data_IF_374469578681
#
_entry.id   IF_374469578681
#
_cell.length_a   1.000
_cell.length_b   1.000
_cell.length_c   1.000
_cell.angle_alpha   90.00
_cell.angle_beta   90.00
_cell.angle_gamma   90.00
#
_symmetry.space_group_name_H-M   'P 1'
#
loop_
_entity.id
_entity.type
_entity.pdbx_description
1 polymer ?
#
# COMPACT_ATOMS: atom_id res chain seq x y z
N UNK A 1 -13.50 -8.67 -10.29
CA UNK A 1 -12.83 -9.11 -9.06
C UNK A 1 -13.06 -8.83 -7.53
N UNK A 2 -12.97 -9.68 -7.12
CA UNK A 2 -13.16 -8.63 -5.65
C UNK A 2 -11.85 -9.19 -4.71
N UNK A 3 -11.68 -7.99 -4.23
CA UNK A 3 -10.92 -8.05 -2.99
C UNK A 3 -11.16 -7.61 -1.70
N UNK A 4 -10.09 -8.26 -0.75
CA UNK A 4 -10.50 -7.68 0.56
C UNK A 4 -9.49 -6.54 1.06
N UNK A 5 -10.25 -4.98 1.81
CA UNK A 5 -9.72 -4.63 2.48
C UNK A 5 -9.91 -4.82 4.16
N UNK A 6 -8.39 -5.50 4.64
CA UNK A 6 -8.92 -5.28 5.97
C UNK A 6 -8.20 -4.39 6.91
N UNK A 7 -9.43 -4.02 7.88
CA UNK A 7 -9.19 -3.38 9.04
C UNK A 7 -8.07 -3.69 9.96
N UNK A 8 -7.11 -3.38 10.37
CA UNK A 8 -5.87 -4.51 11.03
C UNK A 8 -6.04 -3.84 12.62
N UNK A 9 -5.73 -4.23 13.86
CA UNK A 9 -5.62 -3.27 15.18
C UNK A 9 -4.75 -1.71 14.60
N UNK A 10 -5.39 -1.16 15.63
CA UNK A 10 -4.95 0.75 15.53
C UNK A 10 -5.39 1.07 14.11
N UNK A 11 -6.57 0.48 13.67
CA UNK A 11 -7.16 0.95 12.50
C UNK A 11 -6.33 1.37 11.25
N UNK A 12 -5.30 0.40 11.19
CA UNK A 12 -4.81 0.56 9.74
C UNK A 12 -5.38 -0.40 8.69
N UNK A 13 -5.51 0.61 7.50
CA UNK A 13 -6.10 -0.33 6.33
C UNK A 13 -4.89 -1.35 5.82
N UNK A 14 -5.57 -2.09 4.88
CA UNK A 14 -4.74 -3.09 4.51
C UNK A 14 -5.26 -3.88 3.07
N UNK A 15 -4.40 -3.66 2.23
CA UNK A 15 -5.32 -4.23 0.73
C UNK A 15 -3.59 -5.40 0.36
N UNK A 16 -4.01 -6.26 -0.55
CA UNK A 16 -3.09 -6.96 -1.04
C UNK A 16 -3.17 -7.06 -2.69
N UNK A 17 -2.43 -6.51 -4.06
CA UNK A 17 -3.05 -6.57 -5.41
C UNK A 17 -1.52 -7.15 -5.42
N UNK A 18 -1.26 -7.55 -6.54
CA UNK A 18 -0.51 -7.89 -8.19
C UNK A 18 0.40 -7.01 -8.56
N UNK A 19 1.56 -6.96 -8.51
CA UNK A 19 2.73 -6.19 -9.10
C UNK A 19 1.76 -5.09 -9.88
N UNK A 20 1.13 -5.74 -10.98
CA UNK A 20 0.40 -4.88 -12.39
C UNK A 20 -0.36 -3.84 -11.59
N UNK A 21 -1.57 -4.70 -10.73
CA UNK A 21 -2.93 -3.46 -10.59
C UNK A 21 -2.50 -2.99 -9.14
N UNK A 22 -1.00 -3.01 -8.60
CA UNK A 22 -0.77 -2.30 -7.43
C UNK A 22 0.16 -0.84 -8.31
N UNK A 23 0.57 -1.01 -9.31
CA UNK A 23 1.22 0.00 -10.29
C UNK A 23 -0.65 0.93 -11.08
N UNK A 24 -1.33 0.05 -10.93
CA UNK A 24 -2.27 1.11 -11.45
C UNK A 24 -3.22 1.98 -10.27
N UNK A 25 -3.24 0.76 -9.57
CA UNK A 25 -3.45 1.27 -8.22
C UNK A 25 -2.70 2.72 -7.45
N UNK A 26 -1.46 2.67 -7.78
CA UNK A 26 -0.69 3.99 -6.76
C UNK A 26 -1.02 4.96 -8.05
N UNK A 27 -1.12 4.65 -9.33
CA UNK A 27 -1.46 6.09 -10.53
C UNK A 27 -2.90 6.62 -10.13
N UNK A 28 -3.77 5.50 -9.62
CA UNK A 28 -4.93 6.75 -9.18
C UNK A 28 -4.75 7.64 -8.00
N UNK A 29 -4.03 6.66 -7.10
CA UNK A 29 -3.97 7.28 -5.74
C UNK A 29 -3.19 8.99 -6.20
N UNK A 30 -2.01 8.86 -7.29
CA UNK A 30 -1.58 10.50 -6.89
C UNK A 30 -2.26 11.02 -7.86
N UNK A 31 -3.27 10.55 -8.39
CA UNK A 31 -4.16 11.60 -9.06
C UNK A 31 -5.39 12.43 -7.85
N UNK A 32 -5.63 11.41 -7.68
CA UNK A 32 -6.55 11.02 -6.16
C UNK A 32 -5.92 12.09 -4.69
N UNK A 33 -4.35 12.25 -4.62
CA UNK A 33 -3.62 12.95 -3.22
C UNK A 33 -2.40 13.56 -4.10
N UNK A 34 -2.94 14.30 -4.73
CA UNK A 34 -1.53 15.06 -5.43
C UNK A 34 -0.54 15.76 -4.43
N UNK A 35 -1.05 16.01 -3.40
CA UNK A 35 -0.27 16.96 -1.96
C UNK A 35 0.38 15.39 -1.84
N UNK A 36 -0.06 14.31 -1.95
CA UNK A 36 0.74 12.89 -1.43
C UNK A 36 1.56 12.72 -2.04
N UNK A 37 2.18 12.97 -3.60
CA UNK A 37 2.81 12.20 -4.89
C UNK A 37 4.18 12.01 -4.24
N UNK A 38 4.91 12.42 -3.50
CA UNK A 38 6.16 12.16 -2.99
C UNK A 38 5.93 10.46 -2.26
N UNK A 39 4.99 10.31 -1.47
CA UNK A 39 4.86 9.13 -1.05
C UNK A 39 4.30 7.86 -1.65
N UNK A 40 3.48 8.46 -2.77
CA UNK A 40 3.03 7.09 -3.66
C UNK A 40 4.32 6.72 -4.50
N UNK A 41 5.43 7.63 -5.09
CA UNK A 41 6.41 8.24 -6.18
C UNK A 41 7.12 6.69 -5.20
N UNK A 42 7.38 7.06 -4.25
CA UNK A 42 8.19 6.07 -3.16
C UNK A 42 7.86 4.52 -3.15
N UNK A 43 6.60 4.47 -2.75
CA UNK A 43 5.97 2.79 -3.11
C UNK A 43 6.27 2.47 -4.62
N UNK A 44 5.81 3.01 -5.61
CA UNK A 44 5.64 2.84 -6.80
C UNK A 44 7.30 2.66 -7.34
N UNK A 45 8.27 3.45 -6.81
CA UNK A 45 9.66 2.68 -6.69
C UNK A 45 10.27 1.05 -6.32
N UNK A 46 9.49 1.15 -5.06
CA UNK A 46 9.75 0.27 -4.19
C UNK A 46 9.35 -1.15 -5.10
N UNK A 47 7.59 -1.13 -5.55
CA UNK A 47 6.65 -2.22 -6.23
C UNK A 47 7.93 -2.36 -7.95
N UNK A 48 7.87 -1.21 -8.46
CA UNK A 48 9.01 -1.09 -9.67
C UNK A 48 10.11 -2.11 -9.35
N UNK A 49 11.32 -1.72 -8.38
CA UNK A 49 12.07 -2.64 -7.96
C UNK A 49 11.82 -3.65 -6.96
N UNK A 50 10.72 -4.58 -7.18
CA UNK A 50 9.94 -5.98 -6.24
C UNK A 50 11.63 -6.73 -5.73
N UNK A 51 12.28 -7.33 -7.00
CA UNK A 51 13.34 -8.19 -6.76
C UNK A 51 14.46 -7.81 -5.69
N UNK A 52 14.81 -6.50 -6.54
CA UNK A 52 15.69 -6.01 -5.20
C UNK A 52 15.67 -5.91 -3.95
N UNK A 53 14.35 -5.21 -3.65
CA UNK A 53 14.07 -4.78 -2.67
C UNK A 53 13.50 -6.11 -1.56
N UNK A 54 12.34 -7.27 -2.02
CA UNK A 54 12.52 -8.28 -1.57
C UNK A 54 13.59 -9.25 -0.92
N UNK A 55 14.72 -9.22 -2.04
CA UNK A 55 15.93 -9.85 -2.00
C UNK A 55 16.73 -8.93 -0.59
N UNK A 56 16.55 -7.69 -0.50
CA UNK A 56 17.07 -6.79 0.52
C UNK A 56 16.37 -7.38 1.85
N UNK A 57 15.35 -7.38 1.95
CA UNK A 57 14.09 -7.13 2.74
C UNK A 57 14.45 -9.21 3.46
N UNK A 58 14.88 -9.40 2.52
CA UNK A 58 14.76 -11.17 2.99
C UNK A 58 15.84 -11.27 3.72
N UNK A 59 16.83 -10.53 3.22
CA UNK A 59 18.68 -10.80 3.89
C UNK A 59 18.15 -9.92 5.31
N UNK A 60 17.58 -9.12 5.54
CA UNK A 60 17.73 -8.83 6.64
C UNK A 60 16.43 -8.74 7.96
N UNK A 61 15.75 -10.19 7.31
CA UNK A 61 14.42 -10.91 7.87
C UNK A 61 13.30 -10.10 8.02
N UNK A 62 13.37 -8.93 7.13
CA UNK A 62 12.44 -8.06 7.40
C UNK A 62 11.06 -8.44 6.47
N UNK A 63 9.65 -8.07 7.42
CA UNK A 63 8.51 -9.21 6.60
C UNK A 63 8.25 -7.11 6.10
N UNK A 64 8.75 -6.20 6.24
CA UNK A 64 7.64 -5.14 5.63
C UNK A 64 9.11 -4.17 5.82
N UNK A 65 8.81 -3.37 4.32
CA UNK A 65 9.98 -2.13 3.75
C UNK A 65 8.96 -1.16 4.60
N UNK A 66 9.93 -0.35 5.78
CA UNK A 66 9.12 1.26 6.30
C UNK A 66 9.27 2.22 4.48
N UNK A 67 8.16 3.23 4.86
CA UNK A 67 8.21 4.30 3.48
C UNK A 67 8.84 5.14 4.65
N UNK A 68 10.05 5.72 3.80
CA UNK A 68 10.60 7.07 4.59
C UNK A 68 9.98 8.12 4.42
N UNK A 69 9.86 8.96 5.42
CA UNK A 69 8.65 10.16 5.47
C UNK A 69 9.48 11.17 5.54
N UNK A 70 9.85 12.54 5.32
CA UNK A 70 10.11 13.86 5.67
C UNK A 70 9.41 14.54 6.99
N UNK A 71 9.92 14.59 8.32
CA UNK A 71 8.79 15.12 9.21
C UNK A 71 8.30 16.14 8.83
N UNK A 72 8.08 17.48 7.83
CA UNK A 72 7.02 18.08 7.25
C UNK A 72 6.42 17.64 6.67
N UNK A 73 6.20 16.13 5.97
CA UNK A 73 5.15 15.69 5.51
C UNK A 73 4.42 15.36 6.55
N UNK A 74 5.20 14.24 7.63
CA UNK A 74 4.34 13.80 8.52
C UNK A 74 3.30 15.20 9.38
N UNK A 75 4.18 15.74 9.77
CA UNK A 75 3.39 17.32 10.04
C UNK A 75 2.28 17.83 9.48
N UNK A 76 2.09 17.46 7.92
CA UNK A 76 1.18 17.96 6.96
C UNK A 76 0.31 17.16 6.54
N UNK A 77 -0.02 15.98 7.28
CA UNK A 77 -0.76 14.75 6.94
C UNK A 77 -0.71 14.40 5.41
N UNK A 78 0.65 14.70 4.96
CA UNK A 78 0.98 14.39 3.44
C UNK A 78 1.35 12.73 3.53
N UNK A 79 1.10 11.87 4.51
CA UNK A 79 1.14 10.06 4.32
C UNK A 79 0.10 9.49 3.94
N UNK A 80 0.44 8.61 3.21
CA UNK A 80 -0.48 7.80 2.80
C UNK A 80 -0.09 6.10 3.31
N UNK A 81 1.27 6.18 3.03
CA UNK A 81 1.68 4.59 3.76
C UNK A 81 2.51 4.59 5.16
N UNK A 82 2.28 3.55 5.36
CA UNK A 82 3.08 3.35 6.28
C UNK A 82 4.05 2.62 5.93
N UNK A 83 3.87 1.35 5.53
CA UNK A 83 4.53 0.26 4.84
C UNK A 83 3.99 -0.43 4.11
N UNK A 84 5.14 -1.18 3.27
CA UNK A 84 5.05 -2.20 2.16
C UNK A 84 5.33 -3.45 2.83
N UNK A 85 4.77 -4.87 2.03
CA UNK A 85 4.65 -5.38 2.29
C UNK A 85 5.14 -6.34 1.42
N UNK A 86 6.08 -7.12 0.74
CA UNK A 86 6.64 -8.09 -0.37
C UNK A 86 6.07 -9.25 0.40
N UNK A 87 5.54 -9.81 -1.15
CA UNK A 87 4.77 -11.25 -0.84
C UNK A 87 5.13 -11.83 -2.02
N UNK A 88 5.90 -13.05 -2.32
CA UNK A 88 6.44 -14.05 -2.86
C UNK A 88 5.74 -15.20 -2.71
N UNK A 89 4.63 -15.78 -3.30
CA UNK A 89 3.60 -17.14 -3.12
C UNK A 89 4.10 -18.03 -4.46
N UNK A 90 5.10 -18.84 -4.25
CA UNK A 90 5.36 -19.30 -5.80
C UNK A 90 6.03 -18.76 -6.74
N UNK A 91 5.23 -18.44 -7.82
CA UNK A 91 5.14 -17.88 -9.29
C UNK A 91 4.77 -16.38 -8.87
N UNK A 92 3.66 -16.36 -8.01
CA UNK A 92 2.69 -14.97 -7.88
C UNK A 92 3.61 -14.09 -6.95
N UNK A 93 3.90 -12.72 -7.17
CA UNK A 93 4.37 -11.68 -6.94
C UNK A 93 3.13 -10.71 -6.56
N UNK A 94 2.99 -10.24 -4.98
CA UNK A 94 1.81 -9.20 -4.74
C UNK A 94 2.67 -8.25 -4.22
N UNK A 95 2.24 -7.18 -3.18
CA UNK A 95 2.52 -6.27 -3.01
C UNK A 95 1.03 -5.90 -1.79
N UNK A 96 1.31 -6.01 -0.48
CA UNK A 96 0.73 -5.58 0.55
C UNK A 96 0.93 -4.16 1.20
N UNK A 97 -0.25 -3.62 0.59
CA UNK A 97 -0.18 -1.88 1.44
C UNK A 97 -0.80 -2.02 2.67
N UNK A 98 -0.20 -1.45 3.52
CA UNK A 98 -0.50 -1.07 4.65
C UNK A 98 -0.80 0.58 4.78
N UNK A 99 -1.71 1.26 5.02
CA UNK A 99 -2.31 2.88 4.74
C UNK A 99 -2.11 3.44 6.05
N UNK A 100 -1.69 4.56 6.27
CA UNK A 100 -1.40 5.20 7.38
C UNK A 100 -2.75 5.51 8.21
N UNK A 101 -2.36 5.45 9.59
CA UNK A 101 -4.02 5.27 10.40
C UNK A 101 -5.29 6.52 9.61
N UNK A 102 -4.54 7.51 9.32
CA UNK A 102 -5.11 8.96 8.92
C UNK A 102 -5.58 8.89 7.79
N UNK A 103 -5.66 7.64 6.98
CA UNK A 103 -6.25 7.56 5.57
C UNK A 103 -7.65 6.73 5.84
N UNK A 104 -8.90 7.94 5.10
CA UNK A 104 -9.94 7.28 5.68
C UNK A 104 -10.21 5.56 4.72
N UNK A 105 -11.14 5.10 5.22
CA UNK A 105 -11.48 4.13 4.59
C UNK A 105 -11.79 4.19 3.05
N UNK A 106 -12.73 5.06 3.46
CA UNK A 106 -14.22 5.42 2.23
C UNK A 106 -13.15 6.26 1.19
N UNK A 107 -11.85 6.63 0.85
CA UNK A 107 -11.22 6.81 -0.12
C UNK A 107 -10.22 5.55 -0.34
N UNK A 108 -9.79 5.11 0.32
CA UNK A 108 -9.42 3.57 -0.54
C UNK A 108 -10.76 2.72 -1.04
N UNK A 109 -11.89 2.88 -0.58
CA UNK A 109 -12.25 2.24 -1.16
C UNK A 109 -12.95 2.29 -2.51
N UNK A 110 -13.41 3.80 -2.75
CA UNK A 110 -13.50 4.79 -3.67
C UNK A 110 -12.15 4.52 -4.68
N UNK A 111 -11.22 4.59 -4.64
CA UNK A 111 -9.86 4.69 -5.46
C UNK A 111 -9.67 2.76 -6.12
N UNK A 112 -9.82 1.72 -5.04
CA UNK A 112 -10.12 0.74 -5.47
C UNK A 112 -11.77 0.02 -6.64
N UNK A 113 -12.74 0.71 -6.12
CA UNK A 113 -13.76 0.89 -7.19
C UNK A 113 -13.36 1.52 -8.58
N UNK A 114 -12.98 2.68 -8.76
CA UNK A 114 -12.13 3.25 -9.33
C UNK A 114 -11.31 2.08 -10.22
N UNK A 115 -10.89 0.97 -9.87
CA UNK A 115 -10.02 -0.21 -11.30
C UNK A 115 -11.02 -0.70 -11.11
N UNK A 116 -12.27 -0.64 -11.05
CA UNK A 116 -13.53 -1.94 -11.47
C UNK A 116 -13.54 -3.04 -9.88
N UNK A 117 -12.53 -3.11 -9.07
CA UNK A 117 -12.39 -3.78 -8.13
C UNK A 117 -13.63 -4.02 -6.81
N UNK A 118 -14.45 -5.23 -6.43
CA UNK A 118 -15.30 -4.98 -6.17
C UNK A 118 -14.39 -5.00 -4.19
N UNK A 119 -14.87 -4.30 -3.19
CA UNK A 119 -14.23 -4.28 -2.19
C UNK A 119 -15.17 -5.31 -1.07
N UNK A 120 -14.42 -5.87 -0.49
CA UNK A 120 -15.06 -6.71 0.76
C UNK A 120 -14.11 -6.38 1.88
N UNK A 121 -15.27 -5.89 2.93
CA UNK A 121 -14.00 -4.73 4.16
C UNK A 121 -14.75 -6.21 4.99
N UNK A 122 -13.01 -6.48 5.97
CA UNK A 122 -12.89 -7.41 6.72
C UNK A 122 -12.04 -6.94 8.76
N UNK A 123 -12.93 -6.95 9.16
CA UNK A 123 -12.36 -6.65 10.50
C UNK A 123 -11.12 -8.28 10.76
N UNK A 124 -10.16 -7.30 11.31
CA UNK A 124 -9.08 -8.44 11.58
C UNK A 124 -8.26 -8.10 12.79
N UNK A 125 -9.32 -9.28 13.89
CA UNK A 125 -8.72 -9.47 15.21
C UNK A 125 -7.51 -10.15 15.32
N UNK A 126 -6.42 -9.62 15.25
CA UNK A 126 -5.16 -10.68 15.27
C UNK A 126 -4.67 -10.10 16.37
#
# INVERSE_FOLDING_TARGET
MRINLKILMGNYKYIELSITKMLDFLEILSRKFPDKFKDVSEVKRIVKNYDVFYDIAKRKFKDYILIPHEPSDMLRGRILFDKVKLIKDNHDRKIGLIFDKSVKLKDIVEALNSLGLEVNIVETNI
#
